data_IF_784669691069
#
_entry.id   IF_784669691069
#
_cell.length_a   1.000
_cell.length_b   1.000
_cell.length_c   1.000
_cell.angle_alpha   90.00
_cell.angle_beta   90.00
_cell.angle_gamma   90.00
#
_symmetry.space_group_name_H-M   'P 1'
#
loop_
_entity.id
_entity.type
_entity.pdbx_description
1 polymer ?
#
# COMPACT_ATOMS: atom_id res chain seq x y z
N UNK A 1 13.27 -3.80 16.53
CA UNK A 1 12.05 -3.41 15.99
C UNK A 1 12.60 -3.67 14.14
N UNK A 2 11.33 -4.24 14.13
CA UNK A 2 11.63 -4.91 12.35
C UNK A 2 12.20 -2.98 11.57
N UNK A 3 13.55 -3.06 10.83
CA UNK A 3 14.08 -2.04 10.30
C UNK A 3 13.42 -2.29 8.78
N UNK A 4 12.86 -3.37 8.49
CA UNK A 4 12.53 -3.34 7.16
C UNK A 4 10.26 -3.88 7.10
N UNK A 5 10.30 -2.80 5.68
CA UNK A 5 8.63 -3.26 5.85
C UNK A 5 7.95 -2.95 4.14
N UNK A 6 7.00 -3.53 3.96
CA UNK A 6 6.54 -2.82 2.73
C UNK A 6 5.85 -2.28 2.75
N UNK A 7 5.20 -1.04 2.29
CA UNK A 7 4.22 -0.15 1.99
C UNK A 7 3.52 -0.41 0.63
N UNK A 8 2.50 -0.36 0.67
CA UNK A 8 1.05 -0.96 -0.55
C UNK A 8 0.02 -0.17 -0.56
N UNK A 9 -0.67 0.43 -1.87
CA UNK A 9 -1.63 1.08 -2.03
C UNK A 9 -2.33 0.19 -3.54
N UNK A 10 -3.37 0.27 -3.32
CA UNK A 10 -4.35 -0.45 -4.61
C UNK A 10 -5.73 0.23 -5.30
N UNK A 11 -5.00 0.59 -6.35
CA UNK A 11 -6.20 1.34 -6.95
C UNK A 11 -7.36 0.51 -7.55
N UNK A 12 -9.04 0.59 -7.44
CA UNK A 12 -10.00 -0.34 -7.54
C UNK A 12 -10.67 -0.07 -8.98
N UNK A 13 -11.17 -0.93 -9.89
CA UNK A 13 -11.75 -0.57 -11.19
C UNK A 13 -13.29 -0.20 -10.77
N UNK A 14 -13.55 -0.59 -9.69
CA UNK A 14 -15.26 -0.18 -9.32
C UNK A 14 -14.88 -0.96 -7.79
N UNK A 15 -16.46 -0.46 -6.84
CA UNK A 15 -16.82 -0.52 -5.51
C UNK A 15 -16.69 -2.35 -5.45
N UNK A 16 -15.99 -3.29 -6.13
CA UNK A 16 -15.82 -4.44 -5.63
C UNK A 16 -14.36 -4.39 -5.28
N UNK A 17 -13.86 -4.89 -4.10
CA UNK A 17 -12.54 -4.81 -3.58
C UNK A 17 -11.87 -5.85 -4.18
N UNK A 18 -12.22 -7.12 -5.23
CA UNK A 18 -11.05 -7.98 -5.86
C UNK A 18 -10.54 -7.22 -7.64
N UNK A 19 -11.67 -5.85 -7.98
CA UNK A 19 -10.77 -5.55 -8.72
C UNK A 19 -9.66 -3.95 -8.92
N UNK A 20 -8.83 -5.08 -8.34
CA UNK A 20 -7.43 -4.18 -8.38
C UNK A 20 -7.10 -3.64 -9.75
N UNK A 21 -6.87 -2.75 -9.92
CA UNK A 21 -6.66 -2.47 -11.61
C UNK A 21 -4.92 -1.60 -11.37
N UNK A 22 -4.41 -1.23 -10.34
CA UNK A 22 -3.11 -0.62 -9.83
C UNK A 22 -2.67 -1.40 -8.82
N UNK A 23 -1.44 -1.30 -8.88
CA UNK A 23 -0.17 -1.33 -7.17
C UNK A 23 0.67 -1.11 -7.21
N UNK A 24 0.52 -0.36 -6.42
CA UNK A 24 1.66 0.71 -5.99
C UNK A 24 2.38 -0.11 -4.61
N UNK A 25 3.72 -0.32 -4.81
CA UNK A 25 4.56 -0.72 -3.77
C UNK A 25 6.05 -0.30 -3.32
N UNK A 26 6.58 -0.54 -2.30
CA UNK A 26 8.12 0.44 -2.21
C UNK A 26 8.47 -0.46 -1.00
N UNK A 27 9.00 -1.43 -0.70
CA UNK A 27 9.55 -2.19 0.24
C UNK A 27 11.20 -1.05 0.56
N UNK A 28 11.30 -1.10 1.88
CA UNK A 28 12.24 -0.34 2.94
C UNK A 28 12.71 -1.14 3.11
N UNK A 29 13.83 -1.14 3.79
CA UNK A 29 14.83 -1.98 4.36
C UNK A 29 16.16 -1.01 5.07
N UNK A 30 16.41 -1.08 6.39
CA UNK A 30 17.21 -0.16 6.67
C UNK A 30 17.40 1.40 6.63
N UNK A 31 15.89 1.86 6.50
CA UNK A 31 15.19 3.35 6.28
C UNK A 31 15.60 3.61 4.68
N UNK A 32 16.20 2.70 3.98
CA UNK A 32 16.33 2.99 2.39
C UNK A 32 15.19 2.11 1.50
N UNK A 33 15.15 2.83 0.52
CA UNK A 33 13.94 2.11 -0.72
C UNK A 33 15.02 1.49 -1.31
N UNK A 34 14.78 -0.34 -1.32
CA UNK A 34 15.17 -1.32 -1.78
C UNK A 34 14.75 -1.64 -3.37
N UNK A 35 13.51 -1.47 -3.05
CA UNK A 35 12.63 -1.86 -4.53
C UNK A 35 11.10 -0.58 -4.36
N UNK A 36 10.76 -0.75 -5.45
CA UNK A 36 9.19 -0.12 -5.80
C UNK A 36 9.12 -0.48 -7.26
N UNK A 37 7.62 -0.69 -7.15
CA UNK A 37 6.83 -0.84 -8.05
C UNK A 37 5.14 -0.45 -8.48
N UNK A 38 5.13 -0.18 -9.65
CA UNK A 38 3.92 0.74 -10.14
C UNK A 38 3.26 -0.84 -11.34
N UNK A 39 2.22 -0.92 -11.00
CA UNK A 39 1.73 -2.25 -12.10
C UNK A 39 0.47 -1.95 -12.47
N UNK A 40 0.48 -1.49 -13.55
CA UNK A 40 -1.21 -1.82 -14.14
C UNK A 40 -2.13 -3.36 -14.25
N UNK A 41 -2.95 -3.51 -13.64
CA UNK A 41 -3.55 -4.82 -13.74
C UNK A 41 -4.95 -4.79 -14.34
N UNK A 42 -5.11 -5.75 -15.12
CA UNK A 42 -5.93 -5.78 -16.03
C UNK A 42 -7.32 -7.04 -15.05
N UNK A 43 -8.47 -5.76 -14.43
CA UNK A 43 -9.33 -5.92 -13.44
C UNK A 43 -10.07 -7.00 -14.51
N UNK A 44 -10.92 -7.92 -13.39
CA UNK A 44 -11.78 -9.31 -13.99
C UNK A 44 -12.71 -8.66 -15.36
N UNK A 45 -12.98 -8.90 -16.10
CA UNK A 45 -13.59 -8.50 -17.16
C UNK A 45 -13.21 -7.56 -18.15
N UNK A 46 -12.29 -6.74 -17.46
CA UNK A 46 -11.93 -5.09 -17.68
C UNK A 46 -12.89 -4.21 -17.57
N UNK A 47 -13.84 -4.66 -16.80
CA UNK A 47 -14.78 -2.98 -16.52
C UNK A 47 -14.79 -2.34 -15.03
N UNK A 48 -14.75 -1.09 -15.14
CA UNK A 48 -14.71 -0.03 -14.81
C UNK A 48 -16.13 0.34 -14.47
N UNK A 49 -16.12 1.36 -13.29
CA UNK A 49 -17.30 2.33 -12.86
C UNK A 49 -16.61 3.40 -13.34
N UNK A 50 -17.20 4.26 -14.19
CA UNK A 50 -17.11 5.85 -14.01
C UNK A 50 -16.18 6.56 -13.22
N UNK A 51 -17.07 6.44 -12.02
CA UNK A 51 -16.62 7.32 -10.80
C UNK A 51 -15.49 7.05 -10.15
N UNK A 52 -15.03 5.69 -10.58
CA UNK A 52 -13.66 4.66 -10.03
C UNK A 52 -12.32 5.82 -11.32
N UNK A 53 -12.78 6.08 -12.53
CA UNK A 53 -11.94 6.29 -13.64
C UNK A 53 -11.48 7.64 -13.10
N UNK A 54 -12.84 8.90 -13.02
CA UNK A 54 -12.91 10.06 -12.25
C UNK A 54 -11.59 9.98 -10.99
N UNK A 55 -11.58 9.29 -10.10
CA UNK A 55 -10.59 9.09 -9.04
C UNK A 55 -9.38 9.17 -9.16
N UNK A 56 -8.77 7.97 -10.18
CA UNK A 56 -7.40 7.40 -10.58
C UNK A 56 -6.93 7.90 -11.46
N UNK A 57 -8.19 7.85 -12.86
CA UNK A 57 -7.40 8.20 -14.26
C UNK A 57 -7.51 6.94 -15.01
N UNK A 58 -7.37 5.77 -14.47
CA UNK A 58 -7.33 4.41 -15.37
C UNK A 58 -8.57 4.20 -15.75
N UNK A 59 -8.15 3.85 -17.03
CA UNK A 59 -8.95 3.36 -17.82
C UNK A 59 -8.83 2.19 -18.59
N UNK A 60 -10.10 1.65 -19.22
CA UNK A 60 -9.80 0.11 -19.64
C UNK A 60 -9.03 -0.03 -20.60
N UNK A 61 -8.95 0.88 -21.78
CA UNK A 61 -7.52 0.98 -22.45
C UNK A 61 -6.30 0.72 -22.18
N UNK A 62 -6.28 1.23 -20.95
CA UNK A 62 -5.30 1.43 -20.42
C UNK A 62 -4.66 -0.04 -20.00
N UNK A 63 -5.52 -0.76 -19.48
CA UNK A 63 -5.42 -2.37 -18.89
C UNK A 63 -5.79 -3.42 -19.60
N UNK A 64 -5.98 -2.99 -20.99
CA UNK A 64 -6.19 -4.00 -21.96
C UNK A 64 -5.33 -4.92 -21.79
N UNK A 65 -3.87 -4.80 -21.89
CA UNK A 65 -2.90 -5.46 -22.37
C UNK A 65 -2.19 -5.52 -21.22
N UNK A 66 -2.79 -5.17 -20.00
CA UNK A 66 -2.12 -5.32 -18.70
C UNK A 66 -2.07 -6.70 -18.47
N UNK A 67 -0.98 -7.64 -17.50
CA UNK A 67 -1.19 -8.97 -16.73
C UNK A 67 -2.82 -8.98 -15.63
N UNK A 68 -3.15 -10.30 -15.76
CA UNK A 68 -3.66 -10.22 -14.21
C UNK A 68 -3.68 -9.92 -12.92
N UNK A 69 -4.13 -9.96 -11.80
CA UNK A 69 -3.33 -10.26 -10.66
C UNK A 69 -2.70 -10.92 -10.00
N UNK A 70 -3.18 -12.26 -10.84
CA UNK A 70 -2.70 -13.93 -10.67
C UNK A 70 -1.28 -13.77 -10.96
N UNK A 71 -0.90 -13.17 -12.11
CA UNK A 71 0.82 -13.11 -13.01
C UNK A 71 1.05 -11.91 -11.82
N UNK A 72 0.62 -10.75 -11.75
CA UNK A 72 1.34 -10.22 -10.61
C UNK A 72 1.34 -10.22 -9.52
N UNK A 73 0.75 -11.12 -8.62
CA UNK A 73 0.60 -11.47 -7.55
C UNK A 73 2.13 -12.31 -7.03
N UNK A 74 2.56 -13.04 -8.21
CA UNK A 74 3.80 -13.69 -8.37
C UNK A 74 4.89 -13.12 -7.91
N UNK A 75 4.88 -11.57 -8.56
CA UNK A 75 6.13 -10.87 -8.15
C UNK A 75 5.65 -9.84 -7.14
N UNK A 76 4.77 -9.79 -6.66
CA UNK A 76 4.90 -9.00 -5.07
C UNK A 76 4.53 -10.05 -3.77
N UNK A 77 4.49 -10.76 -4.07
CA UNK A 77 3.98 -11.91 -3.26
C UNK A 77 4.95 -11.92 -2.36
N UNK A 78 6.61 -11.90 -2.50
CA UNK A 78 7.76 -11.92 -1.77
C UNK A 78 8.09 -10.67 -0.94
N UNK A 79 7.46 -9.67 -1.23
CA UNK A 79 7.10 -8.61 0.03
C UNK A 79 6.07 -7.98 0.55
N UNK A 80 5.52 -9.08 0.52
CA UNK A 80 3.90 -8.65 1.48
C UNK A 80 4.18 -10.08 2.78
N UNK A 81 4.57 -11.24 2.03
CA UNK A 81 4.27 -12.76 2.42
C UNK A 81 5.86 -12.73 3.72
N UNK A 82 5.27 -12.69 5.17
CA UNK A 82 6.13 -12.94 6.13
C UNK A 82 6.49 -11.43 6.65
N UNK A 83 6.54 -10.69 6.32
CA UNK A 83 6.84 -9.43 5.78
C UNK A 83 5.99 -8.40 6.83
N UNK A 84 6.07 -7.01 7.40
CA UNK A 84 5.66 -6.06 7.60
C UNK A 84 4.88 -5.31 7.09
N UNK A 85 3.73 -5.03 6.89
CA UNK A 85 3.01 -4.32 5.58
C UNK A 85 2.43 -3.40 6.04
N UNK A 86 2.65 -2.09 6.00
CA UNK A 86 1.70 -0.47 5.43
C UNK A 86 0.80 -0.52 4.71
N UNK A 87 -0.03 0.57 4.77
CA UNK A 87 -0.78 0.99 4.32
C UNK A 87 -1.38 1.77 4.93
N UNK A 88 -2.24 3.27 3.99
CA UNK A 88 -2.98 4.53 4.71
C UNK A 88 -3.95 3.53 4.46
N UNK A 89 -5.14 4.01 5.66
CA UNK A 89 -6.29 3.43 6.04
C UNK A 89 -6.37 1.76 5.31
N UNK A 90 -5.70 0.78 5.50
CA UNK A 90 -5.26 -0.59 5.18
C UNK A 90 -6.36 -1.48 5.82
N UNK A 91 -6.45 -1.23 6.94
CA UNK A 91 -7.42 -2.35 7.27
C UNK A 91 -8.94 -1.87 6.89
N UNK A 92 -9.53 -0.93 6.50
CA UNK A 92 -10.37 -0.90 5.86
C UNK A 92 -10.78 -0.68 4.40
N UNK A 93 -9.66 -0.65 3.68
CA UNK A 93 -8.88 -0.93 2.33
C UNK A 93 -8.45 -1.99 1.55
N UNK A 94 -7.00 -1.66 1.81
CA UNK A 94 -6.43 -2.27 0.62
C UNK A 94 -6.06 -3.71 1.25
N UNK A 95 -6.21 -4.09 2.68
CA UNK A 95 -6.12 -5.77 2.90
C UNK A 95 -7.23 -6.17 3.12
N UNK A 96 -8.29 -5.90 2.53
CA UNK A 96 -9.47 -6.28 2.30
C UNK A 96 -9.28 -6.52 0.82
N UNK A 97 -8.67 -5.63 -0.12
CA UNK A 97 -8.61 -5.86 -1.76
C UNK A 97 -7.84 -6.57 -1.95
N UNK A 98 -6.77 -6.65 -1.39
CA UNK A 98 -5.64 -7.82 -1.27
C UNK A 98 -6.38 -9.40 -1.38
N UNK A 99 -7.04 -9.96 0.26
CA UNK A 99 -7.56 -11.12 0.23
C UNK A 99 -8.66 -11.07 -0.66
N UNK A 100 -9.29 -10.20 -1.15
CA UNK A 100 -10.45 -10.62 -1.83
C UNK A 100 -10.32 -10.73 -3.04
N UNK A 101 -8.93 -10.27 -3.47
CA UNK A 101 -8.81 -10.54 -5.19
C UNK A 101 -8.03 -11.63 -4.81
N UNK A 102 -7.23 -12.45 -3.84
CA UNK A 102 -6.30 -13.70 -3.85
C UNK A 102 -7.71 -14.49 -4.08
N UNK A 103 -8.57 -14.25 -3.40
CA UNK A 103 -9.79 -15.25 -2.97
C UNK A 103 -10.28 -15.49 -4.60
N UNK A 104 -10.99 -14.29 -5.10
CA UNK A 104 -11.36 -14.06 -6.49
C UNK A 104 -10.68 -15.41 -7.58
N UNK A 105 -8.79 -15.13 -7.33
CA UNK A 105 -8.25 -16.03 -8.30
C UNK A 105 -7.71 -17.49 -7.74
N UNK A 106 -8.31 -17.72 -6.82
CA UNK A 106 -8.12 -18.87 -5.82
C UNK A 106 -7.19 -19.15 -5.61
N UNK A 107 -6.51 -17.71 -5.04
CA UNK A 107 -5.35 -17.71 -4.44
C UNK A 107 -5.07 -17.91 -2.87
N UNK A 108 -4.34 -18.71 -2.25
CA UNK A 108 -4.19 -18.20 -0.92
C UNK A 108 -3.68 -17.28 -0.40
N UNK A 109 -4.32 -16.57 0.70
CA UNK A 109 -4.13 -15.41 1.44
C UNK A 109 -2.82 -15.38 2.81
N UNK A 110 -1.63 -14.52 2.40
CA UNK A 110 -0.22 -15.05 2.91
C UNK A 110 -0.42 -14.46 4.72
N UNK A 111 0.06 -14.99 5.69
CA UNK A 111 0.45 -14.30 6.70
C UNK A 111 1.10 -12.96 6.35
N UNK A 112 0.92 -11.68 6.99
CA UNK A 112 1.49 -10.82 6.91
C UNK A 112 1.39 -9.97 8.39
N UNK A 113 2.15 -9.04 8.91
CA UNK A 113 2.20 -7.89 10.36
C UNK A 113 1.46 -6.85 9.43
N UNK A 114 -0.12 -7.11 9.26
CA UNK A 114 -0.49 -5.39 8.97
C UNK A 114 -0.21 -4.28 9.84
N UNK A 115 -0.27 -2.94 9.19
CA UNK A 115 0.59 -1.41 10.05
C UNK A 115 -0.66 -0.59 9.22
N UNK A 116 -1.06 0.49 9.25
CA UNK A 116 -2.58 1.34 9.15
C UNK A 116 -1.82 2.89 9.59
N UNK A 117 -0.94 4.05 8.25
CA UNK A 117 -1.12 5.10 9.27
C UNK A 117 -1.85 5.94 9.32
N UNK A 118 -3.19 5.69 8.98
CA UNK A 118 -4.82 6.60 9.21
C UNK A 118 -5.01 6.45 11.25
N UNK A 119 -4.47 5.03 11.55
CA UNK A 119 -4.66 4.36 12.87
C UNK A 119 -3.76 5.04 13.41
N UNK A 120 -2.69 5.25 13.40
CA UNK A 120 -1.36 6.08 14.04
C UNK A 120 -1.75 7.47 13.95
N UNK A 121 -1.92 8.40 12.82
CA UNK A 121 -2.29 9.75 12.60
C UNK A 121 -3.49 10.21 12.87
N UNK A 122 -4.35 9.50 12.50
CA UNK A 122 -5.61 9.77 12.58
C UNK A 122 -6.08 11.35 11.65
N UNK A 123 -5.66 11.29 10.34
CA UNK A 123 -5.69 12.07 9.44
C UNK A 123 -5.74 11.49 8.53
N UNK A 124 -6.36 12.29 7.12
CA UNK A 124 -6.14 11.58 5.62
C UNK A 124 -4.51 11.66 5.22
N UNK A 125 -4.28 10.88 4.15
CA UNK A 125 -3.10 10.51 3.15
C UNK A 125 -2.50 12.37 3.34
N UNK A 126 -3.59 13.09 2.26
CA UNK A 126 -3.22 14.34 1.82
C UNK A 126 -2.63 15.24 2.63
N UNK A 127 -3.50 15.32 3.98
CA UNK A 127 -3.23 16.63 5.14
C UNK A 127 -1.78 16.14 5.47
N UNK A 128 -1.80 14.80 5.90
CA UNK A 128 -0.13 14.18 6.47
C UNK A 128 0.81 14.41 5.66
N UNK A 129 0.65 14.21 4.08
CA UNK A 129 1.81 14.80 3.03
C UNK A 129 1.98 16.51 3.06
N UNK A 130 0.60 16.95 3.22
CA UNK A 130 1.33 18.49 3.47
C UNK A 130 1.89 18.88 4.74
N UNK A 131 1.54 18.62 6.08
CA UNK A 131 2.19 18.60 6.84
C UNK A 131 3.66 17.92 7.52
N UNK A 132 3.54 16.98 6.38
CA UNK A 132 5.39 16.46 6.78
C UNK A 132 6.33 16.74 5.80
N UNK A 133 5.76 17.62 4.53
CA UNK A 133 6.33 17.83 3.63
C UNK A 133 6.77 16.67 2.68
N UNK A 134 5.75 15.87 2.36
CA UNK A 134 6.16 14.72 1.79
C UNK A 134 5.58 14.53 0.29
N UNK A 135 5.88 14.45 -0.19
CA UNK A 135 5.46 14.87 -2.09
C UNK A 135 4.54 13.58 -2.58
N UNK A 136 3.12 14.69 -3.10
CA UNK A 136 2.32 13.17 -3.03
C UNK A 136 1.34 13.29 -4.62
N UNK A 137 1.21 12.23 -5.73
CA UNK A 137 0.44 12.55 -6.83
C UNK A 137 -0.84 11.70 -6.18
N UNK A 138 -1.85 12.34 -5.37
CA UNK A 138 -3.07 11.33 -4.88
C UNK A 138 -3.81 10.42 -5.70
N UNK A 139 -4.09 9.27 -5.85
CA UNK A 139 -4.50 8.41 -6.34
C UNK A 139 -3.81 7.60 -7.47
N UNK A 140 -2.07 8.06 -7.55
CA UNK A 140 -1.28 7.07 -8.19
C UNK A 140 -0.82 6.35 -7.35
N UNK A 141 -1.24 4.75 -7.38
CA UNK A 141 -1.07 3.88 -6.51
C UNK A 141 1.02 3.37 -5.72
N UNK A 142 1.59 3.72 -6.67
CA UNK A 142 3.25 4.02 -6.42
C UNK A 142 3.06 4.85 -5.23
N UNK A 143 2.75 6.56 -5.90
CA UNK A 143 3.36 7.56 -5.27
C UNK A 143 2.32 8.03 -3.80
N UNK A 144 1.42 7.34 -3.59
CA UNK A 144 0.39 6.61 -2.02
C UNK A 144 1.07 6.00 -1.63
N UNK A 145 1.62 4.71 -1.51
CA UNK A 145 2.48 3.98 -1.46
C UNK A 145 3.76 4.01 -0.92
N UNK A 146 4.44 5.39 -1.24
CA UNK A 146 5.46 6.18 -1.12
C UNK A 146 5.43 6.64 0.43
N UNK A 147 4.51 7.81 0.04
CA UNK A 147 3.84 9.02 0.84
C UNK A 147 3.57 7.85 2.31
N UNK A 148 3.06 6.81 2.15
CA UNK A 148 2.67 6.03 3.47
C UNK A 148 3.42 5.44 4.05
N UNK A 149 4.92 4.59 3.32
CA UNK A 149 6.24 4.13 3.71
C UNK A 149 7.09 5.24 4.14
N UNK A 150 7.00 6.79 3.62
CA UNK A 150 7.21 7.58 4.62
C UNK A 150 7.02 8.10 5.73
N UNK A 151 5.75 8.20 5.99
CA UNK A 151 5.26 8.42 7.22
C UNK A 151 5.61 7.28 8.47
N UNK A 152 5.26 5.59 8.12
CA UNK A 152 5.66 4.78 9.25
C UNK A 152 6.68 4.90 9.21
N UNK A 153 7.79 5.66 8.49
CA UNK A 153 9.28 5.53 8.70
C UNK A 153 9.57 6.91 9.65
N UNK A 154 8.99 8.13 9.58
CA UNK A 154 8.92 8.73 10.69
C UNK A 154 8.23 8.29 12.01
N UNK A 155 7.03 7.68 12.14
CA UNK A 155 6.61 6.84 12.97
C UNK A 155 7.61 6.00 14.00
N UNK A 156 8.21 5.39 13.05
CA UNK A 156 9.36 4.58 13.56
C UNK A 156 10.43 5.17 14.45
N UNK A 157 10.93 6.39 14.02
CA UNK A 157 11.74 6.99 14.54
C UNK A 157 11.41 7.38 15.84
N UNK A 158 10.22 8.11 15.56
CA UNK A 158 9.61 8.83 16.84
C UNK A 158 9.33 7.93 18.06
N UNK A 159 9.03 6.58 17.77
CA UNK A 159 8.53 5.50 18.87
C UNK A 159 10.11 4.92 19.42
N UNK A 160 10.94 4.65 18.26
CA UNK A 160 12.51 4.35 18.89
C UNK A 160 12.96 5.60 19.86
N UNK A 161 12.82 6.76 19.69
CA UNK A 161 13.44 7.94 20.20
C UNK A 161 12.31 7.92 21.85
N UNK A 162 11.42 7.79 21.89
CA UNK A 162 11.02 7.83 23.32
C UNK A 162 11.17 7.10 23.59
N UNK A 163 11.05 5.43 23.66
CA UNK A 163 11.71 3.96 24.38
C UNK A 163 13.03 4.30 24.77
N UNK A 164 13.88 5.26 24.05
CA UNK A 164 15.43 5.26 24.41
C UNK A 164 15.25 6.70 25.54
N UNK A 165 14.78 7.47 25.05
CA UNK A 165 14.64 8.28 26.47
C UNK A 165 14.19 7.67 27.95
N UNK A 166 12.87 6.44 27.97
CA UNK A 166 12.55 6.02 28.94
C UNK A 166 13.41 5.07 29.74
N UNK A 167 14.78 4.62 28.86
CA UNK A 167 15.44 3.55 29.47
C UNK A 167 16.36 4.41 29.96
N UNK A 168 16.76 5.69 29.79
CA UNK A 168 18.00 6.62 30.35
C UNK A 168 17.21 7.16 31.73
N UNK A 169 16.34 7.57 31.56
CA UNK A 169 15.42 8.15 33.25
C UNK A 169 15.46 7.53 34.07
N UNK A 170 15.62 6.04 33.82
CA UNK A 170 15.14 4.90 34.49
C UNK A 170 16.52 4.28 35.06
N UNK A 171 17.64 4.99 35.06
CA UNK A 171 18.84 4.76 35.57
C UNK A 171 19.49 6.26 36.47
#
# INVERSE_FOLDING_TARGET
>A
MHKSYTAIDFETAQGKRWSICQVGLVRVENEIITAQLSILVQPPDNYYWNRFIDIHGITPEQTANAPTFDYVWQQIEPFIKNQQVVAHNGFAFDFHCLKQTLEYYGLATPEFTGHCTYRIYKDNLASLCKQYNISLNHHEALSDARACGELFKIHLKTYNNERNNKKTSRK
#
